data_IF_150194739925
#
_entry.id   IF_150194739925
#
_cell.length_a   1.000
_cell.length_b   1.000
_cell.length_c   1.000
_cell.angle_alpha   90.00
_cell.angle_beta   90.00
_cell.angle_gamma   90.00
#
_symmetry.space_group_name_H-M   'P 1'
#
loop_
_entity.id
_entity.type
_entity.pdbx_description
1 polymer ?
#
# COMPACT_ATOMS: atom_id res chain seq x y z
N UNK A 1 33.04 37.99 -15.40
CA UNK A 1 33.59 37.12 -14.21
C UNK A 1 32.52 37.05 -13.64
N UNK A 2 31.87 35.81 -13.46
CA UNK A 2 30.33 35.02 -12.99
C UNK A 2 30.58 34.09 -12.20
N UNK A 3 30.98 34.40 -11.01
CA UNK A 3 31.46 33.84 -9.91
C UNK A 3 30.33 32.36 -9.58
N UNK A 4 30.53 30.81 -9.77
CA UNK A 4 29.86 30.04 -9.10
C UNK A 4 30.09 29.78 -8.07
N UNK A 5 28.21 29.19 -7.59
CA UNK A 5 27.84 29.13 -7.06
C UNK A 5 27.93 27.92 -7.08
N UNK A 6 29.10 27.18 -5.36
CA UNK A 6 29.05 25.79 -4.67
C UNK A 6 28.19 25.00 -4.47
N UNK A 7 27.74 23.95 -5.06
CA UNK A 7 27.09 22.93 -4.56
C UNK A 7 27.31 22.83 -3.35
N UNK A 8 25.74 22.66 -2.25
CA UNK A 8 26.37 22.22 -0.76
C UNK A 8 26.22 20.74 -0.93
N UNK A 9 27.40 20.09 0.11
CA UNK A 9 27.18 18.73 0.24
C UNK A 9 26.53 18.09 0.76
N UNK A 10 25.94 17.06 -0.29
CA UNK A 10 25.33 16.28 0.11
C UNK A 10 25.44 15.44 1.89
N UNK A 11 24.49 15.67 2.79
CA UNK A 11 24.31 15.19 3.76
C UNK A 11 24.70 14.03 3.53
N UNK A 12 25.44 13.26 4.32
CA UNK A 12 26.12 11.95 4.72
C UNK A 12 24.17 11.20 5.16
N UNK A 13 23.59 10.43 4.30
CA UNK A 13 22.12 9.29 4.92
C UNK A 13 22.95 8.53 5.43
N UNK A 14 21.91 8.46 7.10
CA UNK A 14 22.52 7.82 7.80
C UNK A 14 22.37 5.78 6.79
N UNK A 15 22.99 5.15 7.52
CA UNK A 15 23.03 3.88 6.19
C UNK A 15 21.87 3.28 6.91
N UNK A 16 21.27 2.76 6.07
CA UNK A 16 19.43 2.25 5.54
C UNK A 16 19.82 0.72 6.40
N UNK A 17 19.58 0.69 7.44
CA UNK A 17 19.70 -1.15 8.02
C UNK A 17 18.75 -1.53 8.30
N UNK A 18 18.48 -2.80 7.36
CA UNK A 18 17.13 -3.66 7.40
C UNK A 18 16.63 -3.76 8.94
N UNK A 19 15.46 -3.91 9.39
CA UNK A 19 15.17 -4.21 10.38
C UNK A 19 15.34 -5.59 10.99
N UNK A 20 14.67 -5.59 12.33
CA UNK A 20 14.61 -7.19 12.43
C UNK A 20 13.16 -7.43 12.42
N UNK A 21 13.11 -8.75 11.80
CA UNK A 21 12.02 -9.30 11.99
C UNK A 21 11.23 -10.27 12.74
N UNK A 22 9.97 -10.09 13.17
CA UNK A 22 9.02 -10.95 13.48
C UNK A 22 8.40 -12.24 13.02
N UNK A 23 8.87 -13.11 12.51
CA UNK A 23 8.09 -14.85 12.18
C UNK A 23 6.42 -14.25 12.45
N UNK A 24 6.04 -14.67 11.57
CA UNK A 24 4.60 -15.16 11.69
C UNK A 24 3.75 -15.88 12.65
N UNK A 25 4.87 -17.17 12.54
CA UNK A 25 4.70 -18.53 13.78
C UNK A 25 5.02 -17.54 15.21
N UNK A 26 5.57 -16.57 15.46
CA UNK A 26 5.36 -15.92 16.54
C UNK A 26 4.48 -15.07 16.97
N UNK A 27 3.62 -14.65 16.11
CA UNK A 27 2.40 -13.55 16.06
C UNK A 27 1.43 -14.22 16.93
N UNK A 28 0.93 -13.69 18.05
CA UNK A 28 -0.32 -14.42 18.58
C UNK A 28 -1.46 -13.21 18.73
N UNK A 29 -2.83 -13.40 19.19
CA UNK A 29 -3.75 -12.82 19.47
C UNK A 29 -3.17 -12.03 21.08
N UNK A 30 -3.66 -10.22 21.16
CA UNK A 30 -3.70 -9.88 22.41
C UNK A 30 -1.68 -9.35 22.27
N UNK A 31 -1.21 -9.50 21.24
CA UNK A 31 0.06 -8.71 21.22
C UNK A 31 -0.25 -7.38 20.83
N UNK A 32 0.39 -6.19 21.39
CA UNK A 32 0.43 -4.96 21.10
C UNK A 32 1.53 -4.84 20.55
N UNK A 33 1.86 -3.34 19.95
CA UNK A 33 2.55 -2.71 18.86
C UNK A 33 2.11 -1.25 18.76
N UNK A 34 3.13 -1.11 17.85
CA UNK A 34 2.96 0.18 16.58
C UNK A 34 3.13 0.26 15.27
N UNK A 35 2.23 0.96 14.62
CA UNK A 35 2.69 1.31 13.27
C UNK A 35 2.78 2.37 13.29
N UNK A 36 3.21 3.06 11.69
CA UNK A 36 3.76 4.70 11.02
C UNK A 36 3.06 4.53 10.23
N UNK A 37 2.53 5.62 9.99
CA UNK A 37 2.29 6.21 8.83
C UNK A 37 1.78 7.69 8.65
N UNK A 38 1.62 8.44 7.68
CA UNK A 38 1.73 10.06 7.36
C UNK A 38 0.36 10.34 7.62
N UNK A 39 -0.48 11.07 8.57
CA UNK A 39 -2.14 11.54 8.10
C UNK A 39 -2.11 12.52 7.49
N UNK A 40 -0.90 13.49 7.61
CA UNK A 40 -0.81 15.13 7.28
C UNK A 40 0.98 15.31 6.98
N UNK A 41 1.04 16.67 6.30
CA UNK A 41 2.48 15.99 5.71
C UNK A 41 3.35 15.75 5.16
N UNK A 42 4.63 15.21 5.48
CA UNK A 42 5.74 14.01 5.18
C UNK A 42 6.25 13.36 6.07
N UNK A 43 5.94 13.57 7.84
CA UNK A 43 6.70 12.80 8.86
C UNK A 43 5.27 11.64 8.76
N UNK A 44 5.93 10.63 9.09
CA UNK A 44 5.32 9.42 10.05
C UNK A 44 5.20 9.85 11.34
N UNK A 45 3.95 9.00 11.86
CA UNK A 45 3.36 9.91 13.06
C UNK A 45 2.73 8.07 13.17
N UNK A 46 3.56 7.87 14.86
CA UNK A 46 2.82 5.96 15.57
C UNK A 46 1.25 6.20 15.87
N UNK A 47 1.19 4.84 15.45
CA UNK A 47 -0.54 4.37 16.04
C UNK A 47 -0.53 3.59 16.74
N UNK A 48 -1.31 2.96 17.68
CA UNK A 48 -0.92 1.93 18.47
C UNK A 48 -1.98 0.79 17.98
N UNK A 49 -1.32 -0.80 17.97
CA UNK A 49 -1.81 -1.86 17.29
C UNK A 49 -1.95 -2.57 18.27
N UNK A 50 -3.10 -3.29 17.98
CA UNK A 50 -3.59 -4.52 18.90
C UNK A 50 -3.66 -5.98 18.19
N UNK A 51 -2.74 -7.12 18.27
CA UNK A 51 -3.22 -7.73 17.46
C UNK A 51 -4.80 -9.01 17.81
N UNK A 52 -5.27 -9.11 16.81
CA UNK A 52 -6.87 -9.58 17.02
C UNK A 52 -6.68 -10.72 16.77
N UNK A 53 -5.68 -11.73 15.86
CA UNK A 53 -5.49 -13.30 15.76
C UNK A 53 -5.07 -12.73 13.72
N UNK A 54 -4.63 -14.70 13.35
CA UNK A 54 -4.61 -14.75 12.49
C UNK A 54 -5.44 -15.48 11.74
N UNK A 55 -5.91 -14.77 10.22
CA UNK A 55 -6.52 -15.53 9.84
C UNK A 55 -6.11 -16.09 8.50
N UNK A 56 -6.08 -17.24 8.12
CA UNK A 56 -4.79 -18.39 7.69
C UNK A 56 -4.90 -18.71 5.89
N UNK A 57 -4.67 -18.31 5.05
CA UNK A 57 -5.01 -18.63 3.83
C UNK A 57 -6.05 -17.83 3.18
N UNK A 58 -6.58 -16.77 3.77
CA UNK A 58 -7.59 -15.60 3.38
C UNK A 58 -7.01 -14.99 2.37
N UNK A 59 -5.73 -14.86 2.27
CA UNK A 59 -5.51 -13.86 0.79
C UNK A 59 -5.04 -14.73 -0.51
N UNK A 60 -5.13 -16.11 -0.21
CA UNK A 60 -4.80 -16.98 -1.02
C UNK A 60 -3.92 -18.20 -0.52
N UNK A 61 -3.43 -19.66 -1.57
CA UNK A 61 -2.67 -20.36 -0.67
C UNK A 61 -1.62 -20.21 0.01
N UNK A 62 -1.14 -20.35 1.30
CA UNK A 62 -0.26 -19.50 1.95
C UNK A 62 -0.12 -17.84 2.12
N UNK A 63 -1.08 -17.47 1.83
CA UNK A 63 -1.33 -16.09 2.07
C UNK A 63 -1.87 -16.42 3.26
N UNK A 64 -1.48 -16.02 4.66
CA UNK A 64 -2.00 -15.33 5.86
C UNK A 64 -2.63 -13.68 6.19
N UNK A 65 -3.18 -13.29 6.80
CA UNK A 65 -3.69 -12.11 7.01
C UNK A 65 -3.58 -11.71 8.55
N UNK A 66 -2.76 -11.29 9.51
CA UNK A 66 -2.71 -10.51 10.61
C UNK A 66 -3.95 -9.48 10.58
N UNK A 67 -4.59 -9.91 11.21
CA UNK A 67 -6.39 -9.16 11.63
C UNK A 67 -5.87 -8.30 12.99
N UNK A 68 -5.68 -6.87 13.05
CA UNK A 68 -5.15 -6.33 14.12
C UNK A 68 -6.46 -4.81 14.35
N UNK A 69 -6.03 -4.52 15.35
CA UNK A 69 -7.08 -3.17 15.48
C UNK A 69 -6.01 -1.87 16.03
N UNK A 70 -6.88 -0.76 15.61
CA UNK A 70 -5.77 0.46 15.48
C UNK A 70 -5.95 1.09 16.31
N UNK A 71 -5.15 2.07 17.32
CA UNK A 71 -5.55 2.71 18.34
C UNK A 71 -5.09 4.47 18.29
N UNK A 72 -6.02 4.79 19.16
CA UNK A 72 -5.46 6.69 18.93
C UNK A 72 -5.98 7.83 18.79
N UNK A 73 -6.30 8.96 18.42
CA UNK A 73 -7.16 10.02 18.26
C UNK A 73 -7.39 10.12 16.48
N UNK A 74 -6.52 9.77 15.70
CA UNK A 74 -6.31 10.01 14.44
C UNK A 74 -7.12 8.78 14.24
N UNK A 75 -6.71 7.17 13.81
CA UNK A 75 -7.12 6.09 12.95
C UNK A 75 -8.82 5.86 13.85
N UNK A 76 -8.85 6.21 15.14
CA UNK A 76 -10.52 6.05 15.86
C UNK A 76 -11.41 7.08 14.66
N UNK A 77 -10.86 8.43 14.63
CA UNK A 77 -11.55 9.26 13.65
C UNK A 77 -11.64 9.22 12.05
N UNK A 78 -10.58 8.81 11.84
CA UNK A 78 -10.93 7.80 10.22
C UNK A 78 -10.52 6.92 9.74
N UNK A 79 -10.72 6.00 10.70
CA UNK A 79 -10.87 4.26 10.46
C UNK A 79 -9.01 3.96 9.66
N UNK A 80 -9.59 3.04 8.76
CA UNK A 80 -8.12 2.55 8.23
C UNK A 80 -8.63 3.39 6.51
N UNK A 81 -7.36 4.01 6.37
CA UNK A 81 -7.91 4.80 4.95
C UNK A 81 -7.48 4.73 4.11
N UNK A 82 -7.80 4.88 2.47
CA UNK A 82 -6.70 4.42 1.81
C UNK A 82 -5.73 5.20 1.38
N UNK A 83 -4.40 4.71 0.96
CA UNK A 83 -3.04 5.39 1.41
C UNK A 83 -2.33 4.92 2.59
N UNK A 84 -2.95 4.23 3.71
CA UNK A 84 -2.36 3.69 4.59
C UNK A 84 -1.40 2.58 4.67
N UNK A 85 -2.29 1.82 3.22
CA UNK A 85 -1.43 0.76 2.72
C UNK A 85 -0.05 0.34 2.73
N UNK A 86 0.43 0.05 3.57
CA UNK A 86 2.30 -0.54 3.07
C UNK A 86 2.57 0.54 5.03
N UNK A 87 1.63 1.11 5.72
CA UNK A 87 2.01 1.34 6.93
C UNK A 87 2.98 0.08 7.86
N UNK A 88 3.78 0.20 8.25
CA UNK A 88 4.57 -0.82 9.00
C UNK A 88 4.30 -0.70 10.20
N UNK A 89 4.45 -2.23 10.38
CA UNK A 89 3.50 -2.44 12.14
C UNK A 89 4.78 -3.54 12.70
N UNK A 90 5.25 -2.60 13.75
CA UNK A 90 6.08 -3.57 14.71
C UNK A 90 5.86 -3.89 16.28
N UNK A 91 6.14 -4.67 16.59
CA UNK A 91 5.78 -5.99 17.81
C UNK A 91 7.22 -5.98 18.72
N UNK A 92 7.46 -5.41 19.97
CA UNK A 92 8.43 -5.35 20.44
C UNK A 92 10.14 -5.21 19.82
N UNK A 93 9.71 -3.98 18.76
CA UNK A 93 10.89 -3.32 18.22
C UNK A 93 11.13 -4.56 16.62
N UNK A 94 10.39 -5.16 16.58
CA UNK A 94 10.10 -5.80 15.32
C UNK A 94 9.12 -5.92 14.25
N UNK A 95 9.84 -6.04 12.91
CA UNK A 95 8.71 -5.67 11.92
C UNK A 95 7.73 -7.02 11.98
N UNK A 96 6.66 -6.95 11.74
CA UNK A 96 5.18 -7.78 11.84
C UNK A 96 5.26 -7.82 10.62
N UNK A 97 4.70 -6.81 9.73
CA UNK A 97 4.51 -6.76 8.43
C UNK A 97 3.83 -5.27 7.81
N UNK A 98 2.79 -5.23 6.79
CA UNK A 98 2.33 -4.36 6.50
C UNK A 98 0.81 -4.14 6.84
N UNK A 99 0.39 -3.11 6.63
CA UNK A 99 -1.27 -2.56 6.73
C UNK A 99 -1.59 -2.38 5.40
N UNK A 100 -2.61 -3.52 5.13
CA UNK A 100 -2.88 -3.68 3.58
C UNK A 100 -4.60 -3.76 3.34
N UNK A 101 -4.94 -4.11 4.14
CA UNK A 101 -6.78 -4.56 4.10
C UNK A 101 -7.41 -3.35 5.10
N UNK A 102 -8.74 -3.34 4.70
CA UNK A 102 -9.33 -2.41 5.35
C UNK A 102 -10.92 -3.83 5.70
N UNK A 103 -11.16 -3.61 6.79
CA UNK A 103 -12.35 -4.68 7.15
C UNK A 103 -13.56 -3.85 7.50
N UNK A 104 -14.63 -4.62 6.38
CA UNK A 104 -16.19 -3.92 6.51
C UNK A 104 -16.02 -3.16 5.53
N UNK A 105 -17.69 -2.76 5.59
CA UNK A 105 -18.11 -1.00 5.06
C UNK A 105 -18.93 -0.70 5.95
N UNK A 106 -18.21 1.00 5.95
CA UNK A 106 -19.20 1.33 6.91
C UNK A 106 -18.47 0.94 8.57
N UNK A 107 -17.46 0.45 8.92
CA UNK A 107 -16.85 -0.07 10.05
C UNK A 107 -17.07 1.33 11.11
N UNK A 108 -17.35 1.06 12.21
CA UNK A 108 -17.03 1.95 13.36
C UNK A 108 -15.67 2.19 14.15
N UNK A 109 -14.78 0.71 13.76
CA UNK A 109 -14.09 0.54 14.70
C UNK A 109 -12.76 0.15 13.46
N UNK A 110 -11.57 0.55 14.18
CA UNK A 110 -10.27 1.06 12.87
C UNK A 110 -9.28 -0.30 12.93
N UNK A 111 -10.06 -1.18 12.34
CA UNK A 111 -9.66 -2.93 12.38
C UNK A 111 -8.95 -3.15 10.46
N UNK A 112 -7.88 -3.41 10.73
CA UNK A 112 -7.00 -3.71 9.56
C UNK A 112 -6.68 -5.21 9.45
N UNK A 113 -6.32 -5.32 7.99
CA UNK A 113 -5.65 -6.34 7.94
C UNK A 113 -4.25 -6.12 7.81
N UNK A 114 -3.16 -7.02 8.02
CA UNK A 114 -1.79 -7.07 7.64
C UNK A 114 -1.21 -7.85 7.35
N UNK A 115 -0.39 -7.92 6.06
CA UNK A 115 0.42 -8.86 5.14
C UNK A 115 1.69 -8.79 6.12
N UNK A 116 1.83 -10.22 6.28
CA UNK A 116 3.10 -10.59 6.99
C UNK A 116 4.27 -10.26 6.03
N UNK A 117 5.60 -9.44 6.56
CA UNK A 117 6.96 -9.35 6.31
C UNK A 117 7.27 -10.23 5.52
N UNK A 118 7.31 -11.64 6.10
CA UNK A 118 7.90 -12.64 5.41
C UNK A 118 7.16 -12.52 3.50
N UNK A 119 5.52 -12.24 4.06
CA UNK A 119 5.40 -12.70 2.35
C UNK A 119 6.20 -11.46 1.18
N UNK A 120 6.15 -9.88 2.08
CA UNK A 120 6.30 -9.19 1.55
C UNK A 120 8.36 -9.20 1.27
N UNK A 121 8.92 -9.71 1.91
CA UNK A 121 10.29 -10.21 1.10
C UNK A 121 10.75 -11.50 0.66
N UNK A 122 9.71 -11.99 0.00
CA UNK A 122 9.48 -12.65 -1.06
C UNK A 122 9.42 -12.30 -2.04
N UNK A 123 9.30 -11.17 -2.50
CA UNK A 123 8.93 -9.96 -3.60
C UNK A 123 10.74 -10.00 -4.26
N UNK A 124 10.84 -11.03 -5.20
CA UNK A 124 12.82 -11.04 -5.93
C UNK A 124 12.50 -9.86 -7.01
N UNK A 125 13.55 -8.90 -6.59
CA UNK A 125 13.30 -7.76 -8.19
C UNK A 125 13.67 -8.16 -9.08
N UNK A 126 14.58 -9.82 -9.30
CA UNK A 126 14.60 -10.56 -10.81
C UNK A 126 13.51 -11.32 -11.23
N UNK A 127 12.82 -11.61 -10.29
CA UNK A 127 11.24 -12.37 -10.98
C UNK A 127 10.87 -11.48 -11.77
N UNK A 128 10.92 -12.82 -12.89
CA UNK A 128 10.05 -12.59 -14.23
C UNK A 128 8.82 -13.46 -14.56
N UNK A 129 8.45 -13.53 -14.10
CA UNK A 129 7.04 -14.73 -14.01
C UNK A 129 6.13 -13.73 -13.77
N UNK A 130 5.27 -14.26 -14.86
CA UNK A 130 3.69 -13.43 -14.57
C UNK A 130 2.88 -13.60 -13.58
N UNK A 131 2.40 -12.65 -12.38
CA UNK A 131 1.81 -13.26 -11.49
C UNK A 131 0.25 -13.96 -12.58
N UNK A 132 -0.31 -15.25 -11.77
CA UNK A 132 -1.43 -15.48 -11.73
C UNK A 132 -2.37 -14.75 -12.19
N UNK A 133 -2.99 -14.19 -12.97
CA UNK A 133 -4.39 -13.37 -12.86
C UNK A 133 -5.22 -14.02 -11.77
N UNK A 134 -5.23 -12.80 -10.70
CA UNK A 134 -6.62 -12.72 -9.36
C UNK A 134 -7.70 -12.95 -9.94
N UNK A 135 -8.55 -13.86 -10.63
CA UNK A 135 -9.40 -14.28 -10.91
C UNK A 135 -10.74 -13.55 -10.07
N UNK A 136 -10.95 -12.23 -9.39
CA UNK A 136 -12.07 -12.00 -9.05
C UNK A 136 -13.39 -12.59 -9.74
N UNK A 137 -13.28 -13.88 -9.73
CA UNK A 137 -14.77 -14.98 -9.76
C UNK A 137 -15.21 -14.29 -10.95
N UNK A 138 -15.00 -13.84 -12.40
CA UNK A 138 -15.75 -13.42 -13.31
C UNK A 138 -16.03 -15.14 -13.50
N UNK A 139 -15.83 -16.19 -13.27
CA UNK A 139 -16.46 -17.54 -13.73
C UNK A 139 -16.50 -18.22 -12.90
N UNK A 140 -17.71 -18.57 -11.97
CA UNK A 140 -17.47 -19.46 -11.26
C UNK A 140 -18.37 -20.50 -11.96
N UNK A 141 -17.74 -21.84 -12.19
CA UNK A 141 -18.32 -22.91 -12.80
C UNK A 141 -19.86 -23.17 -12.20
N UNK A 142 -20.83 -23.11 -12.95
CA UNK A 142 -21.63 -24.15 -12.20
C UNK A 142 -21.58 -25.57 -11.78
N UNK A 143 -20.83 -25.79 -10.84
CA UNK A 143 -20.76 -26.99 -10.26
C UNK A 143 -21.92 -27.88 -10.15
N UNK A 144 -23.01 -28.00 -11.23
CA UNK A 144 -23.69 -28.60 -10.95
C UNK A 144 -23.10 -30.59 -10.35
N UNK A 145 -23.30 -30.73 -8.52
CA UNK A 145 -23.51 -31.76 -8.67
C UNK A 145 -21.91 -32.65 -8.40
N UNK A 146 -21.77 -33.77 -7.44
CA UNK A 146 -20.59 -34.55 -6.89
C UNK A 146 -19.70 -34.28 -7.40
N UNK A 147 -18.40 -34.12 -6.88
CA UNK A 147 -17.30 -35.96 -6.56
C UNK A 147 -15.84 -34.71 -5.59
N UNK A 148 -16.12 -35.19 -4.29
CA UNK A 148 -15.36 -35.95 -3.66
C UNK A 148 -14.16 -35.16 -3.40
N UNK A 149 -13.92 -34.12 -2.32
CA UNK A 149 -13.09 -34.26 -1.32
C UNK A 149 -13.40 -33.37 0.11
N UNK A 150 -13.57 -33.85 1.49
CA UNK A 150 -14.58 -33.34 2.17
C UNK A 150 -14.30 -32.19 3.21
N UNK A 151 -14.87 -31.26 3.39
CA UNK A 151 -14.36 -29.94 3.81
C UNK A 151 -15.49 -28.75 3.24
N UNK A 152 -16.11 -28.89 3.56
CA UNK A 152 -17.09 -27.37 3.45
C UNK A 152 -16.61 -26.65 4.03
N UNK A 153 -16.06 -25.64 3.50
CA UNK A 153 -15.80 -23.98 3.66
C UNK A 153 -17.49 -23.56 4.20
N UNK A 154 -17.54 -23.29 5.56
CA UNK A 154 -18.78 -22.56 5.85
C UNK A 154 -18.97 -21.23 4.53
N UNK A 155 -19.88 -21.23 4.05
CA UNK A 155 -20.66 -20.32 3.66
C UNK A 155 -20.31 -18.37 4.15
N UNK A 156 -20.19 -18.73 5.34
CA UNK A 156 -19.91 -17.26 6.19
C UNK A 156 -18.12 -17.01 6.00
N UNK A 157 -17.46 -17.61 5.60
CA UNK A 157 -15.83 -17.48 5.38
C UNK A 157 -16.17 -16.77 4.06
N UNK A 158 -16.86 -17.22 3.10
CA UNK A 158 -16.87 -16.50 1.95
C UNK A 158 -17.78 -15.13 1.50
N UNK A 159 -18.55 -15.04 2.92
CA UNK A 159 -19.12 -13.70 3.56
C UNK A 159 -18.17 -12.38 3.86
N UNK A 160 -17.30 -12.84 4.72
CA UNK A 160 -16.34 -12.60 5.26
C UNK A 160 -15.05 -12.14 4.14
N UNK A 161 -15.07 -12.93 3.70
CA UNK A 161 -13.91 -12.47 2.18
C UNK A 161 -14.44 -11.28 1.61
N UNK A 162 -15.25 -11.15 1.01
CA UNK A 162 -16.15 -10.47 0.65
C UNK A 162 -16.76 -9.04 1.18
N UNK A 163 -16.27 -9.12 2.80
CA UNK A 163 -16.08 -7.90 3.83
C UNK A 163 -14.82 -7.29 3.74
N UNK A 164 -13.71 -8.08 3.18
CA UNK A 164 -12.08 -7.28 3.30
C UNK A 164 -12.15 -6.87 1.86
N UNK A 165 -12.06 -5.50 1.80
CA UNK A 165 -11.45 -4.67 0.77
C UNK A 165 -9.94 -4.52 0.67
N UNK A 166 -9.14 -4.74 0.10
CA UNK A 166 -8.02 -4.15 -0.15
C UNK A 166 -7.74 -2.60 0.30
N UNK A 167 -6.90 -2.09 0.93
CA UNK A 167 -6.49 -0.42 1.54
C UNK A 167 -6.13 -0.18 -0.18
N UNK A 168 -7.38 0.02 -1.13
CA UNK A 168 -6.45 0.48 -2.30
C UNK A 168 -5.88 1.27 -2.98
N UNK A 169 -4.96 1.71 -2.88
CA UNK A 169 -3.96 2.55 -3.11
C UNK A 169 -4.62 3.98 -4.15
N UNK A 170 -4.80 5.17 -3.24
CA UNK A 170 -5.45 5.80 -3.98
C UNK A 170 -5.51 6.36 -5.24
N UNK A 171 -5.80 6.07 -6.91
CA UNK A 171 -5.19 6.50 -7.87
C UNK A 171 -6.01 7.71 -7.96
N UNK A 172 -5.05 8.89 -7.90
CA UNK A 172 -5.40 10.46 -7.64
C UNK A 172 -5.27 10.91 -9.36
N UNK A 173 -6.17 11.20 -10.09
CA UNK A 173 -6.52 11.63 -11.02
C UNK A 173 -6.40 13.37 -10.97
N UNK A 174 -5.44 13.86 -11.55
CA UNK A 174 -5.36 15.24 -11.65
C UNK A 174 -5.44 15.87 -13.05
N UNK A 175 -5.55 17.16 -13.48
CA UNK A 175 -6.20 17.25 -14.98
C UNK A 175 -7.67 16.90 -15.59
N UNK A 176 -8.03 16.14 -15.15
CA UNK A 176 -9.10 15.16 -15.51
C UNK A 176 -10.35 16.53 -15.40
N UNK A 177 -11.00 16.14 -16.41
CA UNK A 177 -12.54 16.96 -16.33
C UNK A 177 -13.40 15.61 -15.65
N UNK A 178 -14.40 16.24 -14.66
CA UNK A 178 -15.34 15.52 -13.82
C UNK A 178 -15.85 14.41 -15.17
N UNK A 179 -16.47 15.05 -16.01
CA UNK A 179 -17.61 14.31 -17.06
C UNK A 179 -16.41 13.28 -17.62
N UNK A 180 -15.19 13.57 -18.04
CA UNK A 180 -14.12 12.30 -18.31
C UNK A 180 -13.90 11.16 -17.37
N UNK A 181 -14.09 11.44 -16.02
CA UNK A 181 -13.86 10.81 -14.93
C UNK A 181 -15.03 9.59 -14.72
N UNK A 182 -16.40 10.13 -14.81
CA UNK A 182 -17.84 9.85 -14.54
C UNK A 182 -17.85 8.79 -16.12
N UNK A 183 -17.48 9.49 -17.29
CA UNK A 183 -17.64 8.64 -18.27
C UNK A 183 -16.63 7.50 -18.56
N UNK A 184 -15.57 7.18 -18.11
CA UNK A 184 -14.50 6.23 -18.00
C UNK A 184 -14.70 5.24 -16.42
N UNK A 185 -16.07 5.54 -15.89
CA UNK A 185 -15.76 4.86 -14.47
C UNK A 185 -16.08 3.94 -14.63
N UNK A 186 -16.98 3.10 -15.63
CA UNK A 186 -17.21 1.65 -15.48
C UNK A 186 -15.91 1.12 -15.98
N UNK A 187 -14.74 1.56 -16.62
CA UNK A 187 -13.78 0.96 -17.34
C UNK A 187 -12.88 0.42 -16.65
N UNK A 188 -12.22 1.87 -15.55
CA UNK A 188 -11.64 1.71 -14.29
C UNK A 188 -12.31 0.55 -13.25
N UNK A 189 -13.22 0.53 -12.73
CA UNK A 189 -13.97 -0.24 -11.81
C UNK A 189 -13.59 -1.85 -12.33
N UNK A 190 -13.72 -2.31 -13.66
CA UNK A 190 -13.99 -3.09 -14.23
C UNK A 190 -11.97 -3.89 -14.45
N UNK A 191 -11.38 -2.71 -14.15
CA UNK A 191 -9.94 -3.22 -13.93
C UNK A 191 -9.46 -2.81 -12.68
N UNK A 192 -10.51 -2.45 -11.61
CA UNK A 192 -10.22 -2.48 -9.74
C UNK A 192 -9.37 -1.24 -9.43
N UNK A 193 -10.06 -0.07 -10.47
CA UNK A 193 -9.41 1.12 -10.28
C UNK A 193 -10.71 2.07 -9.34
N UNK A 194 -10.71 2.56 -8.42
CA UNK A 194 -11.75 3.60 -7.77
C UNK A 194 -11.05 5.01 -7.90
N UNK A 195 -11.43 5.81 -9.42
CA UNK A 195 -10.42 7.43 -9.22
C UNK A 195 -10.89 8.31 -8.33
N UNK A 196 -10.14 8.98 -7.90
CA UNK A 196 -10.17 9.91 -7.08
C UNK A 196 -10.22 11.12 -7.38
N UNK A 197 -10.80 11.91 -7.76
CA UNK A 197 -10.51 13.45 -8.32
C UNK A 197 -9.40 14.25 -7.13
N UNK A 198 -8.30 14.71 -7.76
CA UNK A 198 -7.33 15.27 -7.20
C UNK A 198 -7.34 16.60 -7.63
N UNK A 199 -6.82 17.46 -6.63
CA UNK A 199 -7.10 18.96 -6.88
C UNK A 199 -5.31 19.24 -6.45
N UNK A 200 -4.87 18.36 -6.63
CA UNK A 200 -3.15 18.91 -6.81
C UNK A 200 -2.18 18.27 -8.06
N UNK A 201 -1.42 19.35 -8.39
CA UNK A 201 -0.28 19.13 -9.49
C UNK A 201 0.43 18.01 -9.16
N UNK A 202 1.51 17.41 -9.73
CA UNK A 202 2.78 17.21 -9.59
C UNK A 202 3.86 17.95 -9.70
N UNK A 203 4.52 18.25 -8.80
CA UNK A 203 5.19 19.57 -7.91
C UNK A 203 6.57 18.90 -8.27
N UNK A 204 7.49 19.48 -8.51
CA UNK A 204 8.73 19.64 -8.57
C UNK A 204 9.29 20.39 -7.34
N UNK A 205 8.53 20.62 -6.22
CA UNK A 205 9.15 20.28 -4.69
C UNK A 205 9.93 19.70 -4.38
N UNK A 206 11.16 19.77 -3.59
CA UNK A 206 11.79 18.81 -3.10
C UNK A 206 11.69 18.57 -1.82
N UNK A 207 11.02 17.44 -1.44
CA UNK A 207 10.59 17.07 -0.07
C UNK A 207 11.76 16.87 0.77
N UNK A 208 12.14 16.74 2.16
CA UNK A 208 12.97 16.45 3.07
C UNK A 208 13.69 15.05 2.72
N UNK A 209 14.97 14.92 2.80
CA UNK A 209 15.29 13.72 2.76
C UNK A 209 15.71 13.15 4.43
N UNK A 210 15.54 12.22 5.03
CA UNK A 210 15.50 10.65 3.64
C UNK A 210 13.45 10.06 3.79
N UNK A 211 13.87 9.26 2.49
CA UNK A 211 12.69 8.18 3.05
C UNK A 211 12.72 7.36 4.03
N UNK A 212 11.86 7.00 5.02
CA UNK A 212 11.75 6.08 6.31
C UNK A 212 10.99 5.12 6.26
N UNK A 213 10.55 4.16 6.77
CA UNK A 213 9.67 3.31 6.85
C UNK A 213 8.61 4.49 7.48
N UNK A 214 7.39 4.12 6.86
CA UNK A 214 6.13 4.73 7.53
C UNK A 214 5.66 6.53 6.59
N UNK A 215 7.18 6.40 5.45
CA UNK A 215 6.71 7.76 4.34
C UNK A 215 5.88 7.37 3.49
N UNK A 216 5.34 8.60 2.62
CA UNK A 216 4.31 8.40 1.74
C UNK A 216 5.58 8.59 0.39
N UNK A 217 4.84 7.07 -0.71
CA UNK A 217 5.56 7.49 -1.82
C UNK A 217 4.43 6.87 -3.22
N UNK A 218 4.48 7.90 -4.13
CA UNK A 218 3.53 7.19 -5.22
C UNK A 218 4.69 6.22 -6.35
N UNK A 219 3.69 5.73 -6.97
CA UNK A 219 3.94 5.28 -8.20
C UNK A 219 3.00 6.00 -9.65
N UNK A 220 4.02 6.56 -10.17
CA UNK A 220 2.89 7.44 -11.14
C UNK A 220 3.08 6.56 -12.32
N UNK A 221 1.45 7.15 -12.53
CA UNK A 221 0.96 5.70 -13.86
C UNK A 221 0.94 6.95 -15.19
N UNK A 222 0.79 8.05 -14.86
CA UNK A 222 0.60 8.81 -16.12
C UNK A 222 1.24 10.55 -15.23
N UNK A 223 1.70 11.26 -16.41
CA UNK A 223 2.79 12.49 -15.84
C UNK A 223 2.46 13.81 -17.10
N UNK A 224 2.19 14.70 -16.89
CA UNK A 224 2.13 16.05 -17.63
C UNK A 224 0.86 16.89 -17.40
N UNK A 225 0.49 17.14 -18.31
CA UNK A 225 -0.85 17.55 -18.67
C UNK A 225 -1.75 16.82 -18.01
N UNK A 226 -1.92 15.87 -17.80
CA UNK A 226 -2.83 14.86 -16.72
C UNK A 226 -1.68 14.32 -15.79
N UNK A 227 -1.85 14.14 -14.62
CA UNK A 227 -1.45 13.09 -13.74
C UNK A 227 -2.20 11.79 -12.92
N UNK A 228 -1.81 10.45 -12.93
CA UNK A 228 -2.19 9.57 -12.41
C UNK A 228 -1.28 9.06 -11.63
N UNK A 229 -1.48 9.19 -9.76
CA UNK A 229 -0.18 8.66 -9.49
C UNK A 229 -1.32 7.48 -8.63
N UNK A 230 -0.82 6.09 -7.99
CA UNK A 230 -1.24 5.61 -7.05
C UNK A 230 -0.21 5.79 -5.44
N UNK A 231 -0.67 6.21 -4.50
CA UNK A 231 -0.22 6.32 -3.19
C UNK A 231 0.31 5.48 -2.19
N UNK A 232 0.82 4.90 -1.64
CA UNK A 232 1.48 3.71 -0.87
C UNK A 232 2.03 4.22 0.42
N UNK A 233 2.33 3.89 1.46
CA UNK A 233 3.46 3.63 2.43
C UNK A 233 4.12 2.71 2.48
N UNK A 234 5.73 3.42 3.04
CA UNK A 234 6.66 2.06 2.56
C UNK A 234 7.01 1.57 3.81
N UNK A 235 7.02 0.23 4.27
CA UNK A 235 6.94 -0.80 4.92
C UNK A 235 8.57 -1.28 5.35
N UNK A 236 9.06 -1.20 4.07
CA UNK A 236 10.29 -1.33 4.14
C UNK A 236 11.19 -1.05 3.54
N UNK A 237 12.58 -0.56 4.56
CA UNK A 237 13.85 -0.34 3.38
C UNK A 237 14.97 -0.71 3.95
N UNK A 238 15.81 -1.16 3.07
CA UNK A 238 17.03 -1.66 3.51
C UNK A 238 18.33 -0.90 2.22
N UNK A 239 19.66 -1.28 2.87
CA UNK A 239 20.82 -0.45 1.15
C UNK A 239 19.98 -0.46 -0.08
N UNK A 240 19.74 -1.59 -0.66
CA UNK A 240 19.23 -2.11 -1.97
C UNK A 240 17.76 -1.70 -2.32
N UNK A 241 16.86 -1.78 -1.41
CA UNK A 241 15.32 -1.94 -1.88
C UNK A 241 14.49 -1.09 -0.71
N UNK A 242 13.25 -0.90 -1.30
CA UNK A 242 12.04 -0.81 -0.33
C UNK A 242 11.07 -1.37 -1.18
N UNK A 243 10.37 -1.54 -0.05
CA UNK A 243 9.06 -2.33 -0.01
C UNK A 243 7.93 -1.21 0.42
N UNK A 244 7.02 -1.06 -0.70
CA UNK A 244 5.74 -0.61 -0.24
C UNK A 244 4.33 -1.24 -0.74
N UNK A 245 3.43 -0.54 -0.36
CA UNK A 245 1.87 -1.32 -0.28
C UNK A 245 2.20 -2.61 0.88
N UNK A 246 0.71 -3.02 1.07
CA UNK A 246 0.93 -4.33 1.59
C UNK A 246 0.26 -5.58 0.37
N UNK A 247 -0.17 -5.20 -0.67
CA UNK A 247 -0.61 -5.22 -1.32
C UNK A 247 -0.72 -5.05 -2.83
N UNK A 248 -0.90 -5.69 -4.13
CA UNK A 248 -0.50 -5.37 -5.71
C UNK A 248 -1.32 -3.32 -5.79
N UNK A 249 -0.59 -3.04 -6.57
CA UNK A 249 -1.06 -1.93 -7.23
C UNK A 249 -2.13 -2.33 -8.48
N UNK A 250 -1.60 -3.16 -9.35
CA UNK A 250 -2.34 -3.54 -10.39
C UNK A 250 -2.12 -5.10 -10.84
N UNK A 251 -0.86 -5.74 -9.88
CA UNK A 251 -0.53 -6.99 -10.24
C UNK A 251 -0.01 -7.57 -11.49
N UNK A 252 1.02 -6.46 -12.44
CA UNK A 252 1.06 -6.41 -13.59
C UNK A 252 2.82 -7.47 -13.84
N UNK A 253 3.14 -8.01 -12.24
CA UNK A 253 3.97 -8.16 -12.98
C UNK A 253 5.32 -7.15 -12.49
N UNK A 254 6.59 -7.72 -13.27
CA UNK A 254 7.46 -6.30 -13.72
C UNK A 254 6.50 -5.37 -14.22
N UNK A 255 7.51 -4.76 -13.44
CA UNK A 255 6.90 -2.95 -13.97
C UNK A 255 7.85 -1.86 -13.75
N UNK A 256 8.13 -0.56 -14.71
CA UNK A 256 8.97 0.43 -15.02
C UNK A 256 8.03 1.52 -14.50
N UNK A 257 7.98 1.85 -13.43
CA UNK A 257 7.57 2.94 -12.46
C UNK A 257 7.68 3.94 -11.95
N UNK A 258 7.66 5.34 -12.66
CA UNK A 258 8.29 6.13 -11.66
C UNK A 258 7.89 6.32 -10.40
N UNK A 259 9.07 6.58 -9.11
CA UNK A 259 8.74 6.48 -7.35
C UNK A 259 8.69 7.54 -7.28
N UNK A 260 7.93 8.58 -6.77
CA UNK A 260 8.12 9.60 -6.15
C UNK A 260 7.81 9.49 -4.56
N UNK A 261 8.46 10.65 -4.08
CA UNK A 261 8.07 11.29 -2.82
C UNK A 261 6.08 11.81 -2.47
N UNK A 262 5.47 11.84 -1.46
CA UNK A 262 4.42 12.52 -1.52
C UNK A 262 3.82 13.27 -0.28
N UNK A 263 3.45 13.91 -0.26
CA UNK A 263 3.02 15.13 0.47
C UNK A 263 1.08 14.80 1.15
N UNK A 264 1.09 14.46 1.82
CA UNK A 264 -0.30 14.25 2.50
C UNK A 264 -0.61 15.41 2.67
N UNK A 265 -1.78 16.23 2.19
CA UNK A 265 -2.27 17.12 2.40
C UNK A 265 -2.88 17.37 3.39
N UNK A 266 -4.14 16.32 3.49
CA UNK A 266 -4.74 15.85 4.59
C UNK A 266 -5.30 14.58 4.36
N UNK A 267 -5.81 13.81 5.39
CA UNK A 267 -6.95 12.53 5.23
C UNK A 267 -7.86 13.41 5.58
N UNK A 268 -9.33 12.37 4.60
CA UNK A 268 -10.11 12.63 4.80
C UNK A 268 -11.07 11.88 5.15
N UNK A 269 -11.58 11.92 6.47
CA UNK A 269 -12.22 11.07 6.95
C UNK A 269 -14.04 10.84 6.49
N UNK A 270 -14.48 9.67 6.21
CA UNK A 270 -15.43 9.23 5.41
C UNK A 270 -15.85 8.03 5.50
N UNK A 271 -17.29 7.73 6.54
CA UNK A 271 -17.97 6.46 6.21
C UNK A 271 -18.04 5.49 5.05
N UNK A 272 -18.12 6.23 3.82
CA UNK A 272 -18.09 5.75 2.61
C UNK A 272 -16.90 5.19 1.95
N UNK A 273 -15.57 6.51 1.76
CA UNK A 273 -15.08 6.06 1.80
C UNK A 273 -13.74 7.37 1.88
N UNK A 274 -12.87 6.70 2.88
CA UNK A 274 -11.73 7.41 3.91
C UNK A 274 -10.18 7.57 2.64
N UNK A 275 -9.98 8.56 2.32
CA UNK A 275 -8.22 8.74 1.71
C UNK A 275 -7.43 9.87 1.98
N UNK A 276 -6.43 9.41 2.05
CA UNK A 276 -5.00 10.72 1.73
C UNK A 276 -5.26 11.78 0.70
N UNK A 277 -5.18 12.66 0.53
CA UNK A 277 -5.21 13.92 -0.60
C UNK A 277 -4.10 14.01 -0.83
N UNK A 278 -3.47 14.00 -1.85
CA UNK A 278 -2.00 13.91 -1.59
C UNK A 278 -1.38 14.44 -3.31
N UNK A 279 -0.13 15.53 -3.09
CA UNK A 279 0.61 15.86 -3.95
C UNK A 279 1.57 15.17 -3.99
N UNK A 280 2.03 14.49 -5.29
CA UNK A 280 3.39 13.78 -5.85
C UNK A 280 4.82 14.94 -6.22
N UNK A 281 5.58 14.51 -5.39
CA UNK A 281 6.59 15.32 -5.78
C UNK A 281 7.78 15.10 -6.36
N UNK A 282 9.07 15.54 -6.25
CA UNK A 282 10.32 14.51 -6.73
C UNK A 282 10.29 13.47 -7.13
N UNK A 283 10.61 12.69 -8.34
CA UNK A 283 11.05 11.45 -8.09
C UNK A 283 12.58 11.08 -7.26
N UNK A 284 12.65 10.08 -7.19
CA UNK A 284 13.33 9.28 -5.97
C UNK A 284 13.52 7.88 -6.45
N UNK A 285 13.56 7.35 -7.39
CA UNK A 285 13.52 6.30 -8.21
C UNK A 285 12.47 5.18 -8.79
N UNK A 286 12.65 4.03 -8.83
CA UNK A 286 11.93 3.39 -9.73
C UNK A 286 10.82 2.27 -9.29
N UNK A 287 9.37 1.69 -9.27
CA UNK A 287 9.21 0.64 -8.89
C UNK A 287 9.38 -0.18 -9.73
N UNK A 288 10.11 -1.49 -9.78
CA UNK A 288 10.48 -2.69 -10.43
C UNK A 288 9.53 -3.97 -10.36
N UNK A 289 8.99 -4.03 -9.58
CA UNK A 289 7.55 -5.27 -9.51
C UNK A 289 6.65 -4.85 -8.54
N UNK A 290 5.22 -5.75 -9.05
CA UNK A 290 4.21 -4.98 -8.47
C UNK A 290 3.76 -6.53 -7.88
N UNK A 291 3.47 -6.78 -7.06
CA UNK A 291 3.12 -8.54 -6.75
C UNK A 291 1.96 -8.64 -5.55
N UNK A 292 1.49 -10.03 -5.44
CA UNK A 292 0.63 -9.56 -4.32
C UNK A 292 0.73 -9.69 -3.51
N UNK A 293 1.81 -9.84 -2.57
CA UNK A 293 2.22 -8.95 -1.20
C UNK A 293 2.37 -7.28 -1.22
N UNK A 294 2.72 -6.65 -1.95
CA UNK A 294 3.25 -5.59 -2.08
C UNK A 294 4.23 -5.18 -3.48
N UNK A 295 4.86 -3.74 -3.38
CA UNK A 295 5.44 -3.00 -4.63
C UNK A 295 7.47 -3.34 -4.21
N UNK A 296 8.06 -3.72 -5.00
CA UNK A 296 9.10 -3.43 -4.63
C UNK A 296 9.89 -2.18 -5.43
N UNK A 297 10.35 -1.20 -4.91
CA UNK A 297 10.89 0.00 -5.23
C UNK A 297 12.83 -0.24 -5.25
N UNK A 298 13.54 0.81 -6.11
CA UNK A 298 14.41 1.01 -5.78
C UNK A 298 15.19 2.25 -6.34
N UNK A 299 16.08 2.72 -5.42
CA UNK A 299 16.73 4.32 -5.11
C UNK A 299 17.27 4.65 -6.47
N UNK A 300 16.99 5.89 -7.31
CA UNK A 300 17.91 6.45 -7.82
C UNK A 300 18.37 5.58 -9.27
N UNK A 301 17.39 4.68 -9.55
CA UNK A 301 17.30 3.93 -10.60
C UNK A 301 15.90 5.09 -11.41
N UNK A 302 16.64 4.67 -12.74
CA UNK A 302 15.37 5.70 -14.10
C UNK A 302 14.67 4.76 -14.41
N UNK A 303 13.27 5.00 -14.54
CA UNK A 303 12.23 4.65 -15.48
C UNK A 303 12.71 4.41 -16.74
N UNK A 304 12.51 3.04 -18.03
CA UNK A 304 12.57 2.87 -19.39
C UNK A 304 11.78 3.53 -19.70
N UNK A 305 11.57 4.48 -20.13
CA UNK A 305 10.16 5.08 -20.35
C UNK A 305 10.08 5.04 -22.48
#
# INVERSE_FOLDING_TARGET
>A
MMSAQAAAPLSKSAARVAPEVMKLSDVHAGMRGTAYTVFEGTKPEPMDVEILGILPNLNGPKSDLILARLHGDKPEYTGVVAGMSGSPVYVDGKLVGAISYRIGQFSKEPICGITPIEEMLEIDAMDRSQPEPVSVARNMPKVLGKTSTGGDAPADLQSFASLMQPIEAPFVFSGFSEATIRQFSSQFQAVGLSPVMGVGSASNEHQPEPIEPGSSVSAVLVSGDLDIAATCTVTYIDPQRLLACGHPLTQYGMVDMPMTKANVVTTLASPYYAYKIVNTTNEVGTFVQDRHSGILGRFGEQPQM
#
